data_IF_970907087469
#
_entry.id   IF_970907087469
#
_cell.length_a   1.000
_cell.length_b   1.000
_cell.length_c   1.000
_cell.angle_alpha   90.00
_cell.angle_beta   90.00
_cell.angle_gamma   90.00
#
_symmetry.space_group_name_H-M   'P 1'
#
loop_
_entity.id
_entity.type
_entity.pdbx_description
1 polymer ?
#
# COMPACT_ATOMS: atom_id res chain seq x y z
N UNK A 1 8.51 10.55 -7.41
CA UNK A 1 7.99 11.22 -6.38
C UNK A 1 8.96 12.03 -5.81
N UNK A 2 8.78 13.25 -5.04
CA UNK A 2 9.65 14.47 -4.25
C UNK A 2 10.36 14.20 -3.47
N UNK A 3 11.59 14.33 -3.39
CA UNK A 3 12.86 14.08 -2.50
C UNK A 3 11.99 14.30 -1.07
N UNK A 4 11.06 15.12 -1.24
CA UNK A 4 10.46 15.97 0.23
C UNK A 4 9.14 15.45 0.73
N UNK A 5 8.69 14.18 -0.17
CA UNK A 5 7.58 13.61 -0.27
C UNK A 5 7.06 13.46 1.13
N UNK A 6 5.90 13.91 1.45
CA UNK A 6 4.70 13.44 2.86
C UNK A 6 3.86 12.07 2.27
N UNK A 7 4.16 11.24 2.65
CA UNK A 7 3.26 9.90 2.24
C UNK A 7 2.77 9.15 3.22
N UNK A 8 1.44 8.90 3.31
CA UNK A 8 1.13 9.01 4.46
C UNK A 8 -0.01 6.76 3.78
N UNK A 9 0.67 6.27 4.72
CA UNK A 9 0.17 5.14 4.60
C UNK A 9 -1.10 4.27 5.38
N UNK A 10 -1.54 2.88 5.32
CA UNK A 10 -2.62 2.40 6.23
C UNK A 10 -1.93 2.12 7.74
N UNK A 11 -3.09 1.57 8.24
CA UNK A 11 -2.69 1.46 9.97
C UNK A 11 -1.62 0.32 9.86
N UNK A 12 -0.65 0.73 10.34
CA UNK A 12 0.75 -0.66 10.94
C UNK A 12 1.72 0.08 9.97
N UNK A 13 1.48 0.67 9.09
CA UNK A 13 2.32 1.14 8.01
C UNK A 13 3.19 2.56 8.68
N UNK A 14 1.90 3.43 9.01
CA UNK A 14 2.23 4.93 9.34
C UNK A 14 2.60 5.99 8.01
N UNK A 15 3.57 6.98 8.82
CA UNK A 15 3.70 7.99 7.78
C UNK A 15 5.25 8.06 7.60
N UNK A 16 5.73 8.70 6.18
CA UNK A 16 7.05 8.71 5.99
C UNK A 16 7.33 10.45 5.50
N UNK A 17 8.11 10.90 6.02
CA UNK A 17 8.13 12.45 5.57
C UNK A 17 9.23 13.00 4.69
N UNK A 18 10.06 11.79 3.81
CA UNK A 18 11.05 12.10 2.93
C UNK A 18 10.54 10.47 1.99
N UNK A 19 11.25 11.00 0.69
CA UNK A 19 11.50 9.93 -0.40
C UNK A 19 12.19 8.71 0.29
N UNK A 20 12.87 9.47 1.02
CA UNK A 20 14.16 7.96 1.85
C UNK A 20 13.99 7.83 2.84
N UNK A 21 12.70 8.10 3.68
CA UNK A 21 11.94 7.26 4.80
C UNK A 21 10.75 6.14 3.96
N UNK A 22 9.84 6.88 2.75
CA UNK A 22 9.19 6.05 2.37
C UNK A 22 10.31 4.84 1.60
N UNK A 23 11.19 4.97 0.93
CA UNK A 23 12.19 3.75 0.32
C UNK A 23 12.58 3.01 1.38
N UNK A 24 12.99 3.78 2.95
CA UNK A 24 13.62 2.70 3.66
C UNK A 24 12.27 2.03 4.49
N UNK A 25 11.50 2.70 5.03
CA UNK A 25 10.25 1.89 5.66
C UNK A 25 9.04 1.44 5.44
N UNK A 26 8.72 2.01 4.20
CA UNK A 26 7.74 0.96 3.44
C UNK A 26 8.16 0.31 1.91
N UNK A 27 8.72 0.83 1.24
CA UNK A 27 8.99 0.55 -0.47
C UNK A 27 9.99 -0.85 -0.50
N UNK A 28 11.31 -1.11 0.49
CA UNK A 28 11.89 -1.69 0.66
C UNK A 28 10.95 -3.46 1.13
N UNK A 29 10.33 -3.07 1.90
CA UNK A 29 9.75 -3.68 2.69
C UNK A 29 8.57 -4.50 1.66
N UNK A 30 7.88 -4.23 1.29
CA UNK A 30 6.86 -4.32 0.30
C UNK A 30 7.24 -4.96 -0.86
N UNK A 31 8.64 -4.52 -1.57
CA UNK A 31 9.34 -4.82 -3.05
C UNK A 31 9.98 -6.41 -2.69
N UNK A 32 10.36 -6.39 -1.19
CA UNK A 32 10.70 -7.55 -1.00
C UNK A 32 9.91 -8.91 -0.74
N UNK A 33 8.61 -8.61 0.03
CA UNK A 33 7.58 -9.06 0.23
C UNK A 33 6.50 -9.87 -0.71
N UNK A 34 7.06 -8.42 -1.64
CA UNK A 34 5.82 -9.18 -2.79
C UNK A 34 6.74 -8.22 -4.36
N UNK A 35 7.53 -9.23 -4.90
CA UNK A 35 8.57 -9.23 -5.88
C UNK A 35 7.91 -8.98 -6.93
N UNK A 36 6.85 -9.75 -7.51
CA UNK A 36 6.04 -9.53 -8.87
C UNK A 36 4.88 -8.79 -8.66
N UNK A 37 5.14 -8.08 -8.14
CA UNK A 37 3.35 -7.20 -8.03
C UNK A 37 3.34 -6.66 -9.67
N UNK A 38 2.08 -6.53 -9.43
CA UNK A 38 1.17 -6.10 -10.88
C UNK A 38 0.28 -5.28 -10.52
N UNK A 39 -0.15 -4.05 -10.96
CA UNK A 39 -1.21 -3.29 -10.96
C UNK A 39 -2.34 -4.18 -12.16
N UNK A 40 -3.26 -4.59 -11.85
CA UNK A 40 -4.10 -5.16 -12.41
C UNK A 40 -5.69 -3.75 -12.90
N UNK A 41 -6.31 -4.21 -12.80
CA UNK A 41 -7.67 -3.51 -13.39
C UNK A 41 -8.09 -2.34 -12.45
N UNK A 42 -8.27 -1.60 -12.38
CA UNK A 42 -8.64 0.09 -11.45
C UNK A 42 -9.86 -0.16 -11.56
N UNK A 43 -10.71 0.01 -10.65
CA UNK A 43 -12.21 0.24 -10.70
C UNK A 43 -12.23 1.93 -11.24
N UNK A 44 -11.32 3.12 -10.89
CA UNK A 44 -11.30 4.26 -11.37
C UNK A 44 -9.80 4.91 -11.44
N UNK A 45 -9.60 5.90 -12.27
CA UNK A 45 -8.34 6.42 -12.49
C UNK A 45 -9.08 7.79 -13.09
N UNK A 46 -8.51 9.06 -11.96
CA UNK A 46 -9.05 10.33 -12.51
C UNK A 46 -7.96 11.24 -12.13
N UNK A 47 -8.18 12.28 -12.56
CA UNK A 47 -7.52 13.45 -12.12
C UNK A 47 -8.21 14.93 -12.06
N UNK A 48 -7.70 15.77 -11.05
CA UNK A 48 -8.57 17.35 -11.24
C UNK A 48 -7.58 18.07 -10.69
N UNK A 49 -7.50 19.29 -11.57
CA UNK A 49 -6.41 20.11 -10.92
C UNK A 49 -4.59 19.55 -10.95
N UNK A 50 -4.36 19.69 -9.60
CA UNK A 50 -3.35 18.66 -9.18
C UNK A 50 -2.97 17.54 -8.38
N UNK A 51 -4.32 17.16 -8.00
CA UNK A 51 -4.74 15.63 -7.66
C UNK A 51 -5.02 14.75 -8.82
N UNK A 52 -4.27 13.35 -8.40
CA UNK A 52 -5.07 12.42 -9.09
C UNK A 52 -5.21 11.17 -7.72
N UNK A 53 -6.31 10.60 -8.44
CA UNK A 53 -7.01 9.60 -7.43
C UNK A 53 -6.64 7.73 -8.64
N UNK A 54 -7.08 6.86 -7.44
CA UNK A 54 -7.23 6.10 -7.97
C UNK A 54 -7.96 5.00 -7.12
N UNK A 55 -8.66 3.94 -7.44
CA UNK A 55 -9.09 2.82 -6.78
C UNK A 55 -9.19 1.59 -7.50
N UNK A 56 -9.58 0.20 -6.56
CA UNK A 56 -9.16 -0.76 -7.54
C UNK A 56 -9.35 -1.88 -6.12
N UNK A 57 -10.10 -2.76 -6.34
CA UNK A 57 -10.44 -3.78 -6.16
C UNK A 57 -10.39 -5.28 -6.46
N UNK A 58 -8.93 -5.58 -5.56
CA UNK A 58 -7.38 -6.34 -6.81
C UNK A 58 -6.88 -5.32 -7.48
N UNK A 59 -6.85 -3.97 -6.85
CA UNK A 59 -6.26 -3.16 -7.91
C UNK A 59 -4.39 -3.50 -8.14
N UNK A 60 -3.92 -4.37 -7.27
CA UNK A 60 -2.82 -4.78 -7.22
C UNK A 60 -2.39 -6.27 -6.44
N UNK A 61 -1.52 -6.92 -7.45
CA UNK A 61 -1.63 -8.44 -7.01
C UNK A 61 -0.16 -8.78 -6.89
N UNK A 62 0.17 -10.06 -6.27
CA UNK A 62 1.61 -9.95 -5.85
C UNK A 62 1.53 -11.56 -4.95
N UNK A 63 2.45 -12.80 -5.46
CA UNK A 63 2.77 -13.37 -4.67
C UNK A 63 3.39 -13.23 -3.55
N UNK A 64 3.06 -13.72 -2.19
CA UNK A 64 3.63 -13.27 -0.83
C UNK A 64 4.69 -14.50 -0.46
N UNK A 65 5.82 -13.45 -1.06
CA UNK A 65 6.99 -14.67 -0.32
C UNK A 65 7.91 -14.04 0.30
N UNK A 66 7.38 -13.18 1.38
CA UNK A 66 8.61 -12.07 2.59
C UNK A 66 7.82 -12.01 3.63
N UNK A 67 8.38 -12.06 4.64
CA UNK A 67 8.27 -11.29 5.71
C UNK A 67 7.03 -9.97 5.45
N UNK A 68 5.69 -9.50 5.94
CA UNK A 68 5.56 -8.28 6.08
C UNK A 68 4.68 -8.17 6.90
N UNK A 69 4.88 -7.07 8.12
CA UNK A 69 4.30 -6.39 9.02
C UNK A 69 4.04 -7.18 10.07
N UNK A 70 5.03 -7.81 10.28
CA UNK A 70 5.07 -9.50 11.43
C UNK A 70 3.83 -10.55 10.92
N UNK A 71 3.75 -10.13 9.45
CA UNK A 71 2.97 -11.52 9.34
C UNK A 71 4.26 -12.42 8.26
N UNK A 72 4.48 -13.59 8.58
CA UNK A 72 5.34 -14.52 7.81
C UNK A 72 4.36 -14.43 6.69
N UNK A 73 5.45 -14.99 5.41
CA UNK A 73 5.63 -15.29 3.70
C UNK A 73 4.44 -16.75 3.84
N UNK A 74 3.29 -16.34 3.29
CA UNK A 74 2.40 -17.75 2.79
C UNK A 74 2.59 -18.36 1.62
N UNK A 75 2.91 -17.77 0.73
CA UNK A 75 2.98 -18.37 -0.77
C UNK A 75 1.81 -18.16 -1.21
N UNK A 76 0.75 -17.18 -0.83
CA UNK A 76 -0.01 -17.37 -1.31
C UNK A 76 -0.22 -15.92 -2.62
N UNK A 77 -1.33 -16.10 -3.51
CA UNK A 77 -1.55 -15.01 -4.24
C UNK A 77 -2.25 -14.17 -3.48
N UNK A 78 -1.73 -12.71 -3.80
CA UNK A 78 -2.34 -12.00 -2.42
C UNK A 78 -3.17 -10.43 -3.72
N UNK A 79 -4.11 -9.91 -3.40
CA UNK A 79 -4.89 -8.44 -3.55
C UNK A 79 -5.02 -7.73 -2.83
N UNK A 80 -4.36 -6.48 -3.14
CA UNK A 80 -4.25 -5.24 -2.43
C UNK A 80 -5.69 -4.34 -2.95
N UNK A 81 -6.53 -3.91 -1.71
CA UNK A 81 -7.60 -3.46 -2.69
C UNK A 81 -7.39 -2.36 -1.57
N UNK A 82 -7.95 -1.26 -2.36
CA UNK A 82 -7.85 0.17 -1.55
C UNK A 82 -7.89 1.59 -2.79
N UNK A 83 -7.42 2.65 -2.58
CA UNK A 83 -7.19 4.00 -3.24
C UNK A 83 -6.61 4.47 -2.84
N UNK A 84 -5.65 5.14 -3.88
CA UNK A 84 -4.66 6.31 -3.62
C UNK A 84 -4.96 7.40 -3.80
N UNK A 85 -4.25 8.41 -3.29
CA UNK A 85 -4.70 9.95 -3.79
C UNK A 85 -3.24 10.49 -3.88
N UNK A 86 -3.08 11.45 -4.78
CA UNK A 86 -1.42 12.19 -5.13
C UNK A 86 -1.63 13.34 -5.15
N UNK A 87 -0.93 14.86 -4.44
CA UNK A 87 -0.71 15.75 -5.34
C UNK A 87 0.27 16.07 -6.03
N UNK A 88 0.25 16.64 -6.71
CA UNK A 88 1.63 16.79 -7.71
C UNK A 88 1.63 18.33 -7.52
N UNK A 89 3.18 18.75 -7.89
CA UNK A 89 3.50 20.34 -8.14
C UNK A 89 4.75 19.76 -8.91
N UNK A 90 4.18 20.99 -10.16
CA UNK A 90 5.28 20.47 -11.41
C UNK A 90 5.05 19.19 -11.74
N UNK A 91 6.10 18.61 -12.08
CA UNK A 91 6.09 16.91 -12.84
C UNK A 91 5.97 15.96 -11.51
N UNK A 92 6.12 16.23 -10.57
CA UNK A 92 6.52 15.37 -9.01
C UNK A 92 5.26 15.28 -7.62
N UNK A 93 5.02 14.21 -7.50
CA UNK A 93 4.11 14.13 -6.90
C UNK A 93 4.97 14.35 -5.27
N UNK A 94 4.16 15.12 -4.64
CA UNK A 94 4.85 15.78 -2.89
C UNK A 94 4.14 14.93 -1.98
N UNK A 95 2.60 14.87 -2.53
CA UNK A 95 2.39 13.86 -1.23
C UNK A 95 1.07 12.98 -2.15
N UNK A 96 1.14 11.98 -1.28
CA UNK A 96 0.73 10.79 -1.42
C UNK A 96 -0.72 9.98 -0.48
N UNK A 97 -1.62 9.95 -0.24
CA UNK A 97 -2.23 9.22 0.54
C UNK A 97 -2.95 8.08 0.09
N UNK A 98 -2.42 6.82 0.93
CA UNK A 98 -2.91 5.45 0.66
C UNK A 98 -3.88 4.46 1.64
N UNK A 99 -4.79 3.71 1.42
CA UNK A 99 -6.15 3.27 1.85
C UNK A 99 -5.78 2.04 1.59
N UNK A 100 -5.44 0.66 2.09
CA UNK A 100 -5.51 -0.36 1.72
C UNK A 100 -6.04 -1.09 2.65
N UNK A 101 -7.50 -1.72 2.42
CA UNK A 101 -8.15 -2.91 2.93
C UNK A 101 -6.89 -3.63 3.70
N UNK A 102 -6.89 -3.44 5.02
CA UNK A 102 -5.64 -4.13 5.88
C UNK A 102 -6.33 -5.14 6.37
N UNK A 103 -7.61 -5.24 6.72
CA UNK A 103 -8.67 -6.54 7.15
C UNK A 103 -8.65 -7.41 6.50
N UNK A 104 -8.86 -6.83 4.75
CA UNK A 104 -9.00 -7.85 3.94
C UNK A 104 -7.68 -8.33 3.66
N UNK A 105 -6.70 -7.90 3.93
CA UNK A 105 -4.61 -7.91 3.44
C UNK A 105 -4.58 -9.23 4.37
N UNK A 106 -4.86 -8.75 5.61
CA UNK A 106 -4.79 -10.31 6.75
C UNK A 106 -5.13 -11.37 6.68
N UNK A 107 -6.81 -11.39 6.32
CA UNK A 107 -7.36 -12.30 5.59
C UNK A 107 -6.64 -12.89 5.01
N UNK A 108 -5.85 -12.81 4.47
CA UNK A 108 -5.59 -13.42 3.04
C UNK A 108 -4.36 -13.87 2.85
N UNK A 109 -3.16 -13.07 3.96
CA UNK A 109 -2.66 -14.00 5.47
C UNK A 109 -3.32 -15.25 6.19
N UNK A 110 -3.81 -15.36 5.87
CA UNK A 110 -4.34 -16.24 7.30
C UNK A 110 -5.14 -15.69 8.93
N UNK A 111 -4.54 -14.29 8.41
CA UNK A 111 -4.57 -13.81 10.24
C UNK A 111 -5.72 -12.70 10.18
N UNK A 112 -6.67 -13.26 11.40
CA UNK A 112 -8.00 -12.51 11.68
C UNK A 112 -7.60 -11.67 12.55
N UNK A 113 -7.41 -9.88 12.00
CA UNK A 113 -7.34 -9.17 12.81
C UNK A 113 -8.73 -8.86 13.48
N UNK A 114 -9.72 -8.81 13.45
CA UNK A 114 -11.19 -8.44 14.24
C UNK A 114 -10.98 -9.56 14.94
N UNK A 115 -10.80 -10.75 15.35
CA UNK A 115 -10.90 -11.87 16.13
C UNK A 115 -9.61 -10.95 17.16
N UNK A 116 -8.48 -11.06 16.82
CA UNK A 116 -7.63 -10.53 17.80
C UNK A 116 -7.66 -9.75 18.33
N UNK A 117 -8.38 -8.12 17.94
CA UNK A 117 -8.65 -7.35 18.48
C UNK A 117 -9.83 -7.08 19.66
N UNK A 118 -10.64 -8.59 19.75
CA UNK A 118 -11.77 -8.47 20.44
C UNK A 118 -10.89 -9.62 21.72
N UNK A 119 -9.88 -10.00 21.64
CA UNK A 119 -9.03 -10.56 22.50
C UNK A 119 -7.94 -9.63 23.07
N UNK A 120 -7.79 -9.06 22.52
CA UNK A 120 -6.65 -7.70 23.37
C UNK A 120 -7.09 -6.53 23.85
#
# INVERSE_FOLDING_TARGET
>A
FHDNINWYGPGGIGACLSLKEFQNYHQQHWLVAFPDRKVQDLDSLFAEGNFVGSSGWAGVTSQHIGNYLSAAATGNRINFNGMDFWLRRGDKFVENWVFVDMIDLFEQFGVDLLQQAREG
#
